data_IF_640652101671
#
_entry.id   IF_640652101671
#
_cell.length_a   1.000
_cell.length_b   1.000
_cell.length_c   1.000
_cell.angle_alpha   90.00
_cell.angle_beta   90.00
_cell.angle_gamma   90.00
#
_symmetry.space_group_name_H-M   'P 1'
#
loop_
_entity.id
_entity.type
_entity.pdbx_description
1 polymer ?
#
# COMPACT_ATOMS: atom_id res chain seq x y z
N UNK A 1 27.41 -27.13 -13.95
CA UNK A 1 26.15 -26.08 -14.65
C UNK A 1 24.94 -26.13 -14.86
N UNK A 2 25.00 -27.12 -15.79
CA UNK A 2 23.42 -27.23 -16.99
C UNK A 2 22.23 -27.63 -16.04
N UNK A 3 22.46 -28.55 -15.00
CA UNK A 3 21.76 -29.02 -14.28
C UNK A 3 20.93 -28.31 -13.24
N UNK A 4 21.93 -27.21 -13.05
CA UNK A 4 21.35 -26.28 -12.02
C UNK A 4 20.08 -25.29 -12.57
N UNK A 5 21.11 -24.56 -14.09
CA UNK A 5 20.14 -24.35 -14.71
C UNK A 5 18.76 -24.50 -15.28
N UNK A 6 18.68 -25.71 -15.64
CA UNK A 6 17.38 -26.11 -15.92
C UNK A 6 16.55 -26.71 -14.44
N UNK A 7 17.06 -26.61 -13.61
CA UNK A 7 16.19 -26.98 -11.85
C UNK A 7 16.07 -25.61 -11.30
N UNK A 8 16.56 -24.59 -11.53
CA UNK A 8 16.24 -23.60 -10.71
C UNK A 8 16.11 -22.51 -11.48
N UNK A 9 16.41 -22.50 -13.13
CA UNK A 9 16.50 -20.76 -13.75
C UNK A 9 14.79 -20.73 -13.83
N UNK A 10 13.63 -21.29 -13.66
CA UNK A 10 11.86 -20.64 -13.45
C UNK A 10 12.19 -20.14 -12.13
N UNK A 11 12.72 -20.35 -11.02
CA UNK A 11 12.40 -19.91 -10.23
C UNK A 11 13.43 -18.40 -10.06
N UNK A 12 14.13 -18.75 -10.04
CA UNK A 12 15.07 -17.64 -10.43
C UNK A 12 14.54 -16.10 -11.54
N UNK A 13 13.99 -16.89 -12.17
CA UNK A 13 13.65 -15.75 -13.46
C UNK A 13 12.52 -15.54 -13.09
N UNK A 14 11.25 -16.47 -11.88
CA UNK A 14 10.12 -15.55 -11.42
C UNK A 14 10.83 -14.44 -10.33
N UNK A 15 11.67 -14.64 -9.48
CA UNK A 15 12.42 -14.02 -8.40
C UNK A 15 12.86 -12.75 -8.94
N UNK A 16 13.49 -12.56 -10.19
CA UNK A 16 14.22 -11.03 -10.89
C UNK A 16 12.93 -10.90 -11.66
N UNK A 17 11.68 -11.45 -11.89
CA UNK A 17 10.62 -10.73 -12.46
C UNK A 17 9.55 -9.94 -11.81
N UNK A 18 9.69 -10.44 -10.65
CA UNK A 18 9.20 -9.83 -9.22
C UNK A 18 9.77 -8.48 -8.74
N UNK A 19 11.18 -8.73 -8.87
CA UNK A 19 12.27 -7.43 -8.25
C UNK A 19 12.48 -6.47 -9.44
N UNK A 20 12.00 -7.13 -10.58
CA UNK A 20 12.45 -6.03 -11.65
C UNK A 20 10.95 -5.16 -11.12
N UNK A 21 9.80 -5.34 -11.19
CA UNK A 21 8.68 -4.92 -11.44
C UNK A 21 8.58 -4.08 -10.00
N UNK A 22 9.01 -4.55 -8.30
CA UNK A 22 9.41 -3.86 -7.58
C UNK A 22 9.85 -2.98 -7.87
N UNK A 23 11.39 -2.64 -8.75
CA UNK A 23 12.16 -1.41 -9.06
C UNK A 23 11.55 -0.55 -9.63
N UNK A 24 11.12 -1.61 -10.88
CA UNK A 24 9.78 -0.19 -12.24
C UNK A 24 8.78 0.45 -11.04
N UNK A 25 8.01 -0.08 -10.29
CA UNK A 25 7.09 0.57 -9.43
C UNK A 25 8.02 1.97 -8.34
N UNK A 26 8.76 1.55 -8.25
CA UNK A 26 9.39 2.08 -7.18
C UNK A 26 10.05 3.19 -8.04
N UNK A 27 10.62 3.38 -9.08
CA UNK A 27 11.25 4.07 -9.80
C UNK A 27 10.32 5.10 -10.52
N UNK A 28 9.07 4.08 -11.37
CA UNK A 28 8.08 5.25 -11.61
C UNK A 28 7.23 5.92 -10.90
N UNK A 29 6.70 5.46 -9.96
CA UNK A 29 6.00 6.45 -8.73
C UNK A 29 7.23 7.38 -7.92
N UNK A 30 8.67 7.07 -7.74
CA UNK A 30 9.17 8.26 -7.61
C UNK A 30 9.50 9.21 -8.59
N UNK A 31 9.61 9.38 -10.12
CA UNK A 31 9.59 10.01 -10.78
C UNK A 31 8.45 10.67 -11.21
N UNK A 32 7.12 9.52 -11.16
CA UNK A 32 5.82 10.58 -11.25
C UNK A 32 5.29 11.61 -9.99
N UNK A 33 6.03 11.45 -9.07
CA UNK A 33 5.77 12.35 -8.10
C UNK A 33 6.71 13.79 -8.19
N UNK A 34 8.13 13.86 -8.72
CA UNK A 34 8.43 15.16 -9.38
C UNK A 34 7.76 15.66 -10.18
N UNK A 35 7.04 15.13 -10.86
CA UNK A 35 6.45 16.36 -12.23
C UNK A 35 6.02 17.36 -11.63
N UNK A 36 5.55 18.46 -12.50
CA UNK A 36 5.12 19.65 -11.97
C UNK A 36 3.95 19.81 -11.23
N UNK A 37 2.87 18.90 -11.43
CA UNK A 37 1.45 18.55 -10.88
C UNK A 37 2.32 18.68 -9.08
N UNK A 38 3.02 18.22 -8.63
CA UNK A 38 3.16 17.91 -7.21
C UNK A 38 4.37 18.98 -6.99
N UNK A 39 4.60 20.05 -7.61
CA UNK A 39 5.94 21.40 -7.16
C UNK A 39 5.34 21.79 -6.03
N UNK A 40 4.57 22.17 -5.84
CA UNK A 40 3.84 23.12 -4.52
C UNK A 40 4.25 21.93 -3.35
N UNK A 41 3.88 20.58 -3.31
CA UNK A 41 3.90 19.75 -2.24
C UNK A 41 4.96 19.33 -2.13
N UNK A 42 6.20 19.54 -2.71
CA UNK A 42 7.66 18.98 -3.09
C UNK A 42 8.45 20.24 -2.57
N UNK A 43 7.67 21.79 -2.60
CA UNK A 43 8.05 22.69 -1.63
C UNK A 43 7.99 22.41 -0.53
N UNK A 44 7.20 22.03 -0.18
CA UNK A 44 6.52 21.88 1.16
C UNK A 44 7.80 20.38 1.76
N UNK A 45 7.79 19.37 1.04
CA UNK A 45 7.64 17.99 1.54
C UNK A 45 9.03 17.36 1.14
N UNK A 46 9.68 18.17 -0.07
CA UNK A 46 10.98 18.06 -0.58
C UNK A 46 10.78 16.56 -1.55
N UNK A 47 11.95 15.67 -1.30
CA UNK A 47 12.12 14.44 -1.65
C UNK A 47 11.27 13.35 -0.60
N UNK A 48 11.03 13.45 0.21
CA UNK A 48 10.28 12.88 1.63
C UNK A 48 9.08 12.57 0.97
N UNK A 49 8.10 13.21 -0.21
CA UNK A 49 6.97 12.79 -0.82
C UNK A 49 6.86 12.09 -1.57
N UNK A 50 8.44 12.12 -2.59
CA UNK A 50 8.68 10.71 -3.65
C UNK A 50 8.99 9.15 -2.79
N UNK A 51 10.06 9.60 -1.91
CA UNK A 51 10.43 8.51 -0.88
C UNK A 51 9.19 7.64 -0.02
N UNK A 52 7.93 8.58 -0.14
CA UNK A 52 6.68 8.22 0.66
C UNK A 52 6.04 7.01 -0.29
N UNK A 53 5.72 7.93 -1.57
CA UNK A 53 4.68 7.48 -2.64
C UNK A 53 5.14 6.10 -3.25
N UNK A 54 6.81 6.00 -3.54
CA UNK A 54 7.00 5.05 -4.41
C UNK A 54 7.12 3.69 -3.59
N UNK A 55 7.30 3.80 -1.83
CA UNK A 55 7.41 2.65 -1.29
C UNK A 55 6.35 2.20 -1.18
N UNK A 56 4.93 2.69 -1.06
CA UNK A 56 3.22 3.16 -1.29
C UNK A 56 3.08 1.67 -2.04
N UNK A 57 3.49 2.05 -3.17
CA UNK A 57 3.22 1.90 -4.44
C UNK A 57 3.15 0.45 -4.51
N UNK A 58 4.80 0.11 -3.90
CA UNK A 58 5.21 -1.26 -4.01
C UNK A 58 4.45 -2.13 -3.07
N UNK A 59 4.24 -1.25 -1.50
CA UNK A 59 3.51 -2.06 -0.52
C UNK A 59 2.09 -2.61 -1.14
N UNK A 60 1.38 -2.16 -1.77
CA UNK A 60 0.15 -2.46 -2.57
C UNK A 60 0.30 -3.71 -3.50
N UNK A 61 1.26 -3.32 -4.57
CA UNK A 61 1.51 -4.89 -5.12
C UNK A 61 2.14 -5.94 -4.28
N UNK A 62 2.57 -6.00 -3.26
CA UNK A 62 3.56 -6.84 -2.29
C UNK A 62 2.51 -7.66 -1.42
N UNK A 63 1.09 -6.50 -0.66
CA UNK A 63 0.23 -6.52 -0.40
C UNK A 63 -1.07 -7.65 -0.95
N UNK A 64 -1.14 -7.13 -2.70
CA UNK A 64 -1.51 -7.91 -3.25
C UNK A 64 -1.10 -9.69 -3.42
N UNK A 65 0.13 -9.36 -3.74
CA UNK A 65 0.90 -10.66 -3.65
C UNK A 65 0.69 -11.49 -2.84
N UNK A 66 1.02 -11.44 -1.31
CA UNK A 66 1.50 -11.77 -0.42
C UNK A 66 0.47 -13.32 -0.24
N UNK A 67 -1.22 -12.90 -0.80
CA UNK A 67 -1.82 -13.58 -0.63
C UNK A 67 -1.93 -15.20 -1.47
N UNK A 68 -1.48 -14.32 -2.75
CA UNK A 68 -1.74 -15.61 -3.84
C UNK A 68 -1.02 -16.91 -3.44
N UNK A 69 0.27 -16.81 -2.78
CA UNK A 69 1.45 -18.22 -2.48
C UNK A 69 0.72 -19.07 -1.37
N UNK A 70 -0.81 -18.51 -0.76
CA UNK A 70 -1.33 -19.73 0.42
C UNK A 70 -2.54 -19.46 0.36
N UNK A 71 -3.35 -19.14 -1.01
CA UNK A 71 -4.11 -19.37 -1.78
C UNK A 71 -4.38 -21.13 -1.99
N UNK A 72 -4.88 -22.04 -1.33
CA UNK A 72 -4.27 -23.31 -1.65
C UNK A 72 -5.03 -23.96 -3.02
N UNK A 73 -6.50 -23.51 -2.56
CA UNK A 73 -6.96 -23.92 -3.69
C UNK A 73 -6.68 -23.40 -5.00
N UNK A 74 -6.70 -22.36 -5.03
CA UNK A 74 -6.12 -21.80 -6.56
C UNK A 74 -4.74 -22.30 -7.04
N UNK A 75 -3.83 -22.88 -5.81
CA UNK A 75 -2.97 -23.28 -6.30
C UNK A 75 -3.13 -24.85 -6.41
N UNK A 76 -3.83 -25.69 -6.13
CA UNK A 76 -4.29 -27.16 -6.44
C UNK A 76 -4.85 -26.93 -7.98
N UNK A 77 -5.30 -25.87 -8.33
CA UNK A 77 -5.94 -25.81 -9.74
C UNK A 77 -5.31 -25.59 -10.70
N UNK A 78 -4.37 -24.60 -10.39
CA UNK A 78 -2.89 -24.21 -10.77
C UNK A 78 -2.06 -25.55 -11.55
N UNK A 79 -2.07 -26.21 -10.59
CA UNK A 79 -0.95 -27.27 -10.08
C UNK A 79 -1.62 -28.61 -11.25
N UNK A 80 -2.36 -28.56 -11.42
CA UNK A 80 -3.76 -29.82 -11.80
C UNK A 80 -3.72 -29.41 -13.32
N UNK A 81 -3.95 -27.83 -13.94
CA UNK A 81 -3.56 -27.53 -15.36
C UNK A 81 -1.98 -27.13 -15.68
N UNK A 82 -1.18 -26.99 -14.64
CA UNK A 82 -0.16 -27.16 -15.52
C UNK A 82 0.62 -28.40 -15.52
N UNK A 83 0.78 -29.19 -14.55
CA UNK A 83 1.23 -30.11 -14.45
C UNK A 83 1.10 -31.51 -15.76
N UNK A 84 -0.34 -30.95 -16.72
CA UNK A 84 -0.27 -31.80 -17.40
C UNK A 84 0.64 -31.29 -18.13
N UNK A 85 1.31 -29.98 -18.51
CA UNK A 85 1.84 -29.35 -19.23
C UNK A 85 3.54 -28.42 -18.95
N UNK A 86 3.65 -28.89 -17.69
CA UNK A 86 5.36 -28.43 -17.34
C UNK A 86 5.04 -29.03 -15.74
N UNK A 87 6.47 -30.04 -15.57
CA UNK A 87 6.93 -30.56 -14.50
C UNK A 87 7.99 -29.74 -13.59
N UNK A 88 8.68 -28.43 -14.55
CA UNK A 88 8.80 -27.33 -13.92
C UNK A 88 8.17 -26.24 -13.06
N UNK A 89 6.90 -26.39 -14.03
CA UNK A 89 6.07 -24.92 -13.34
C UNK A 89 5.04 -25.64 -12.05
N UNK A 90 5.12 -26.74 -12.31
CA UNK A 90 4.87 -27.30 -10.87
C UNK A 90 5.49 -27.34 -9.72
N UNK A 91 6.62 -27.41 -9.91
CA UNK A 91 7.67 -27.93 -9.03
C UNK A 91 7.72 -26.02 -8.31
N UNK A 92 7.82 -24.95 -9.17
CA UNK A 92 7.77 -23.71 -9.32
C UNK A 92 6.40 -23.29 -7.70
N UNK A 93 4.95 -24.10 -8.15
CA UNK A 93 3.86 -23.88 -7.16
C UNK A 93 4.23 -24.66 -5.30
N UNK A 94 4.91 -25.47 -5.45
CA UNK A 94 5.39 -26.53 -4.56
C UNK A 94 6.35 -25.46 -3.89
N UNK A 95 6.98 -24.43 -4.56
CA UNK A 95 8.12 -23.41 -3.52
C UNK A 95 6.82 -21.80 -2.66
N UNK A 96 5.83 -21.91 -2.84
CA UNK A 96 5.12 -21.13 -2.47
C UNK A 96 4.94 -20.19 -1.58
N UNK A 97 5.35 -21.05 -0.52
CA UNK A 97 5.88 -20.44 0.99
C UNK A 97 7.18 -19.71 1.12
N UNK A 98 7.99 -20.62 0.46
CA UNK A 98 9.58 -19.48 0.32
C UNK A 98 9.15 -18.65 -0.03
N UNK A 99 8.35 -18.23 -1.65
CA UNK A 99 7.93 -17.03 -2.19
C UNK A 99 7.06 -16.06 -0.97
N UNK A 100 6.53 -16.58 -0.03
CA UNK A 100 5.70 -15.57 0.84
C UNK A 100 6.63 -14.97 1.52
N UNK A 101 7.75 -15.89 2.28
CA UNK A 101 8.50 -15.34 2.96
C UNK A 101 9.49 -14.12 2.37
N UNK A 102 9.60 -14.23 1.32
CA UNK A 102 10.38 -13.20 0.12
C UNK A 102 9.56 -12.11 0.23
N UNK A 103 8.58 -12.11 -0.52
CA UNK A 103 7.19 -11.44 -0.32
C UNK A 103 6.98 -10.62 1.54
N UNK A 104 7.18 -11.21 2.22
CA UNK A 104 7.02 -10.40 3.49
C UNK A 104 8.41 -9.71 3.93
N UNK A 105 9.29 -9.75 3.59
CA UNK A 105 10.23 -9.28 3.63
C UNK A 105 10.69 -8.37 3.14
N UNK A 106 10.01 -8.09 1.51
CA UNK A 106 10.22 -6.97 1.40
C UNK A 106 9.05 -5.97 1.01
N UNK A 107 7.48 -5.85 2.03
CA UNK A 107 7.07 -5.81 2.89
C UNK A 107 7.11 -4.87 3.97
N UNK A 108 8.16 -5.64 4.52
CA UNK A 108 8.71 -5.20 5.93
C UNK A 108 9.87 -4.14 5.39
N UNK A 109 10.16 -4.04 4.53
CA UNK A 109 11.26 -3.11 4.52
C UNK A 109 10.51 -1.75 3.46
N UNK A 110 9.32 -2.38 2.44
CA UNK A 110 9.79 -0.92 1.91
C UNK A 110 8.36 -0.47 3.14
N UNK A 111 7.64 -0.94 4.19
CA UNK A 111 7.03 -0.37 5.19
C UNK A 111 8.31 0.64 6.17
N UNK A 112 9.58 0.13 6.39
CA UNK A 112 10.11 1.02 6.91
C UNK A 112 10.55 1.99 5.92
N UNK A 113 10.61 2.15 5.17
CA UNK A 113 10.91 3.05 4.47
C UNK A 113 9.62 4.32 4.00
N UNK A 114 8.61 3.91 3.94
CA UNK A 114 7.59 4.64 3.58
C UNK A 114 7.19 5.02 4.99
N UNK A 115 7.53 4.36 6.50
CA UNK A 115 7.29 5.12 7.98
C UNK A 115 8.43 6.34 8.11
N UNK A 116 9.71 6.49 7.82
CA UNK A 116 10.48 7.08 8.03
C UNK A 116 10.43 8.35 7.04
N UNK A 117 10.01 8.14 5.74
CA UNK A 117 9.74 9.00 5.23
C UNK A 117 8.08 9.69 5.25
N UNK A 118 6.96 9.22 5.93
CA UNK A 118 6.47 9.91 6.12
C UNK A 118 6.53 10.77 7.87
N UNK A 119 7.60 10.22 8.48
CA UNK A 119 7.94 11.02 9.62
C UNK A 119 8.97 12.32 9.16
N UNK A 120 9.80 12.57 7.86
CA UNK A 120 10.28 13.87 7.72
C UNK A 120 8.72 14.56 7.11
N UNK A 121 8.13 13.75 6.47
CA UNK A 121 6.92 14.77 5.86
C UNK A 121 5.67 15.32 6.78
N UNK A 122 5.57 15.02 8.02
CA UNK A 122 4.95 15.49 8.86
C UNK A 122 6.01 16.41 9.58
N UNK A 123 7.08 16.33 9.75
CA UNK A 123 8.52 17.32 10.39
C UNK A 123 8.08 18.46 9.07
N UNK A 124 7.97 18.43 8.10
CA UNK A 124 8.68 19.58 7.10
C UNK A 124 6.82 20.07 6.93
N UNK A 125 5.86 19.83 7.29
CA UNK A 125 4.11 20.32 7.56
C UNK A 125 4.74 21.43 8.28
N UNK A 126 5.35 20.75 9.84
CA UNK A 126 4.64 21.59 10.87
C UNK A 126 5.93 22.58 10.63
N UNK A 127 6.98 22.70 10.53
CA UNK A 127 8.04 23.57 10.26
C UNK A 127 7.34 24.41 9.41
N UNK A 128 7.01 24.26 8.16
CA UNK A 128 6.23 25.33 6.84
C UNK A 128 5.12 26.43 7.64
N UNK A 129 4.21 25.37 8.87
CA UNK A 129 3.27 26.07 9.37
C UNK A 129 3.72 27.00 10.53
N UNK A 130 4.69 26.72 11.12
CA UNK A 130 5.26 27.37 12.11
C UNK A 130 6.15 28.77 11.30
N UNK A 131 7.05 28.48 10.64
CA UNK A 131 7.64 29.69 10.09
C UNK A 131 6.47 30.46 9.52
N UNK A 132 6.27 31.47 10.60
CA UNK A 132 4.76 32.57 9.96
C UNK A 132 4.96 34.16 9.45
N UNK A 133 6.20 33.73 8.48
CA UNK A 133 6.32 34.64 7.66
C UNK A 133 5.46 34.60 6.54
N UNK A 134 5.12 35.59 5.67
CA UNK A 134 4.05 35.75 4.89
C UNK A 134 4.99 35.91 3.48
N UNK A 135 6.26 36.55 3.34
CA UNK A 135 7.17 36.53 2.11
C UNK A 135 7.36 34.90 2.39
N UNK A 136 7.68 33.81 2.89
CA UNK A 136 7.69 32.65 2.74
C UNK A 136 6.84 31.94 2.09
N UNK A 137 6.97 30.90 1.19
CA UNK A 137 6.33 30.24 -0.32
C UNK A 137 5.69 29.35 0.80
N UNK A 138 6.50 28.37 1.73
CA UNK A 138 5.99 27.38 2.49
C UNK A 138 4.44 27.73 3.34
N UNK A 139 4.74 28.67 3.96
CA UNK A 139 4.11 29.51 4.92
C UNK A 139 3.00 29.82 4.12
N UNK A 140 2.86 30.22 3.27
CA UNK A 140 1.56 30.82 2.46
C UNK A 140 0.75 29.39 1.43
N UNK A 141 1.70 28.53 1.29
CA UNK A 141 0.81 26.91 1.06
C UNK A 141 0.17 26.79 1.73
N UNK A 142 0.63 26.75 3.32
CA UNK A 142 0.19 25.86 4.31
C UNK A 142 -1.05 26.56 4.16
N UNK A 143 -1.38 27.83 4.03
CA UNK A 143 -2.56 28.42 4.76
C UNK A 143 -3.84 28.58 3.33
N UNK A 144 -3.53 28.48 2.66
CA UNK A 144 -4.46 27.47 1.71
C UNK A 144 -5.62 27.18 1.85
N UNK A 145 -6.39 27.22 1.70
CA UNK A 145 -7.83 26.68 2.17
C UNK A 145 -8.06 26.18 3.41
N UNK A 146 -7.85 27.19 4.17
CA UNK A 146 -7.99 27.15 5.38
C UNK A 146 -9.56 27.40 6.03
N UNK A 147 -9.90 28.46 5.15
CA UNK A 147 -11.43 28.65 4.97
C UNK A 147 -12.61 27.87 4.31
N UNK A 148 -12.08 26.60 3.33
CA UNK A 148 -13.09 26.42 3.08
C UNK A 148 -12.35 24.22 3.32
N UNK A 149 -11.60 24.02 3.50
CA UNK A 149 -11.46 22.74 3.68
C UNK A 149 -10.97 21.59 2.03
N UNK A 150 -11.04 22.35 1.27
CA UNK A 150 -11.45 21.55 0.18
C UNK A 150 -10.07 21.61 -0.46
N UNK A 151 -9.53 22.74 -0.28
CA UNK A 151 -8.33 22.68 -1.38
C UNK A 151 -7.15 22.49 -0.88
N UNK A 152 -6.38 22.64 0.62
CA UNK A 152 -6.24 22.83 1.47
C UNK A 152 -4.43 21.42 1.12
N UNK A 153 -3.82 22.32 1.06
CA UNK A 153 -1.78 21.15 1.11
C UNK A 153 -1.64 20.98 2.04
N UNK A 154 -1.14 21.83 3.11
CA UNK A 154 -0.82 21.49 4.05
C UNK A 154 -1.98 20.48 5.32
N UNK A 155 -2.05 19.67 5.78
CA UNK A 155 -3.24 18.90 6.71
C UNK A 155 -3.17 19.45 8.16
N UNK A 156 -1.67 20.16 8.25
CA UNK A 156 -1.97 21.03 9.89
C UNK A 156 -2.33 22.56 9.80
N UNK A 157 -3.22 22.85 10.29
CA UNK A 157 -4.00 24.14 10.32
C UNK A 157 -3.58 24.81 11.69
N UNK A 158 -3.69 24.28 12.51
CA UNK A 158 -3.21 25.19 13.72
C UNK A 158 -2.06 24.95 14.43
N UNK A 159 -1.62 26.06 15.00
CA UNK A 159 -0.19 26.58 15.75
C UNK A 159 0.03 25.30 16.36
N UNK A 160 -0.97 24.99 17.69
CA UNK A 160 -1.11 23.82 18.79
C UNK A 160 -0.87 22.67 18.60
N UNK A 161 -0.51 22.01 17.73
CA UNK A 161 -0.95 20.91 16.99
C UNK A 161 0.79 20.19 17.38
N UNK A 162 0.72 18.85 17.84
CA UNK A 162 2.15 18.12 18.12
C UNK A 162 2.08 17.16 16.68
N UNK A 163 3.10 16.26 16.38
CA UNK A 163 3.29 15.37 14.99
C UNK A 163 2.57 14.17 16.30
N UNK A 164 2.83 13.99 17.32
CA UNK A 164 1.74 12.96 18.37
C UNK A 164 0.20 13.36 17.83
N UNK A 165 -0.37 14.41 18.05
CA UNK A 165 -1.28 14.74 18.03
C UNK A 165 -2.32 14.33 16.42
N UNK A 166 -1.28 14.73 15.65
CA UNK A 166 -1.59 14.78 14.37
C UNK A 166 -1.69 12.54 13.49
N UNK A 167 -0.84 11.92 14.11
CA UNK A 167 -0.98 11.17 14.23
C UNK A 167 -2.13 10.23 15.21
N UNK A 168 -2.58 10.34 15.70
CA UNK A 168 -3.55 9.63 16.73
C UNK A 168 -4.95 10.59 16.25
N UNK A 169 -5.27 11.85 15.60
CA UNK A 169 -6.49 12.12 15.02
C UNK A 169 -6.48 12.18 13.57
N UNK A 170 -5.70 11.99 12.75
CA UNK A 170 -5.98 11.25 11.35
C UNK A 170 -6.09 9.96 11.50
N UNK A 171 -6.82 9.79 10.08
CA UNK A 171 -7.37 8.64 9.25
C UNK A 171 -6.28 8.21 9.01
N UNK A 172 -4.99 8.68 8.60
CA UNK A 172 -3.87 8.03 7.51
C UNK A 172 -3.14 7.38 9.46
N UNK A 173 -2.79 8.24 9.98
CA UNK A 173 -2.31 8.28 11.36
C UNK A 173 -2.57 7.01 12.39
N UNK A 174 -3.90 6.96 12.75
CA UNK A 174 -4.74 5.98 13.41
C UNK A 174 -4.51 4.53 12.79
N UNK A 175 -4.70 4.33 11.54
CA UNK A 175 -4.72 3.29 11.01
C UNK A 175 -2.98 2.92 10.62
N UNK A 176 -2.67 3.83 10.38
CA UNK A 176 -0.98 4.04 10.67
C UNK A 176 -0.01 2.84 11.34
N UNK A 177 -0.57 3.35 12.82
CA UNK A 177 0.10 2.67 14.23
C UNK A 177 -0.35 1.57 13.90
N UNK A 178 -2.41 1.24 13.84
CA UNK A 178 -2.54 0.06 13.93
C UNK A 178 -2.04 -1.23 12.74
N UNK A 179 -2.24 -0.68 11.75
CA UNK A 179 -1.25 -1.66 10.90
C UNK A 179 -0.19 -2.06 11.19
N UNK A 180 0.94 -0.93 11.46
CA UNK A 180 2.66 -1.43 11.57
C UNK A 180 2.82 -2.02 13.02
N UNK A 181 1.88 -1.93 14.40
CA UNK A 181 1.62 -2.70 15.03
C UNK A 181 1.25 -4.19 15.20
N UNK A 182 0.14 -4.09 13.86
CA UNK A 182 -0.10 -5.41 13.08
C UNK A 182 0.96 -6.43 12.95
N UNK A 183 1.45 -5.44 11.47
CA UNK A 183 2.54 -6.17 11.13
C UNK A 183 3.73 -6.58 11.77
N UNK A 184 4.38 -5.49 12.85
CA UNK A 184 5.07 -6.30 13.56
C UNK A 184 5.09 -7.48 14.62
N UNK A 185 3.82 -7.95 14.68
CA UNK A 185 3.26 -8.94 15.43
C UNK A 185 3.49 -9.83 14.75
N UNK A 186 2.75 -9.77 13.56
CA UNK A 186 2.71 -10.73 12.76
C UNK A 186 4.43 -11.16 12.22
N UNK A 187 5.39 -10.26 11.80
CA UNK A 187 6.73 -10.88 11.33
C UNK A 187 7.32 -11.20 12.60
N UNK A 188 7.15 -10.71 13.49
CA UNK A 188 7.89 -11.04 14.75
C UNK A 188 7.69 -12.60 15.59
N UNK A 189 6.43 -12.93 15.53
CA UNK A 189 5.87 -13.97 15.59
C UNK A 189 6.40 -15.29 14.76
N UNK A 190 6.49 -14.82 13.24
CA UNK A 190 6.52 -15.52 11.90
C UNK A 190 8.28 -15.84 11.88
N UNK A 191 8.84 -15.76 12.83
CA UNK A 191 10.18 -15.67 13.07
C UNK A 191 10.48 -17.24 13.14
N UNK A 192 11.58 -17.81 12.36
CA UNK A 192 11.63 -18.95 12.62
C UNK A 192 11.69 -19.61 13.92
N UNK A 193 12.68 -18.82 14.61
CA UNK A 193 13.08 -19.35 16.08
C UNK A 193 11.88 -19.21 17.08
N UNK A 194 11.05 -18.53 17.12
CA UNK A 194 9.29 -18.42 17.71
C UNK A 194 8.30 -19.49 17.28
N UNK A 195 8.30 -19.86 15.89
CA UNK A 195 7.16 -20.21 14.97
C UNK A 195 7.56 -22.13 15.32
N UNK A 196 9.16 -22.43 15.42
CA UNK A 196 9.48 -23.39 16.05
C UNK A 196 9.30 -23.73 17.05
N UNK A 197 9.27 -23.52 18.27
CA UNK A 197 8.72 -23.28 19.65
C UNK A 197 8.05 -23.24 19.97
N UNK A 198 7.16 -21.60 19.41
CA UNK A 198 5.75 -21.58 19.82
C UNK A 198 4.77 -21.58 18.78
N UNK A 199 4.31 -22.74 18.37
CA UNK A 199 3.22 -22.46 16.95
C UNK A 199 2.02 -21.67 17.23
N UNK A 200 1.31 -22.22 18.26
CA UNK A 200 0.20 -21.26 18.48
C UNK A 200 0.23 -19.66 18.95
N UNK A 201 1.30 -19.47 19.30
CA UNK A 201 1.71 -17.64 19.11
C UNK A 201 1.86 -17.30 17.34
N UNK A 202 2.42 -18.12 16.97
CA UNK A 202 2.60 -17.69 15.29
C UNK A 202 1.15 -17.87 14.93
N UNK A 203 0.40 -19.42 15.29
CA UNK A 203 -0.96 -19.14 14.44
C UNK A 203 -2.19 -17.94 14.76
N UNK A 204 -1.69 -17.70 16.08
CA UNK A 204 -3.01 -16.48 16.76
C UNK A 204 -2.94 -15.21 16.45
N UNK A 205 -1.43 -15.24 16.21
CA UNK A 205 -0.88 -13.50 15.71
C UNK A 205 -0.86 -13.09 14.20
N UNK A 206 -0.71 -14.65 13.49
CA UNK A 206 -0.72 -14.15 12.20
C UNK A 206 -2.22 -13.84 11.49
N UNK A 207 -3.10 -14.48 12.24
CA UNK A 207 -4.62 -13.86 12.05
C UNK A 207 -4.38 -12.71 12.10
N UNK A 208 -3.64 -11.68 12.72
CA UNK A 208 -3.97 -10.26 13.23
C UNK A 208 -3.73 -9.59 11.24
N UNK A 209 -3.52 -10.59 10.11
CA UNK A 209 -3.73 -10.29 8.69
C UNK A 209 -4.78 -9.34 8.52
N UNK A 210 -5.97 -9.50 9.18
CA UNK A 210 -7.44 -9.27 9.13
C UNK A 210 -7.51 -7.76 9.17
N UNK A 211 -6.43 -7.45 10.61
CA UNK A 211 -6.91 -6.25 10.99
C UNK A 211 -5.77 -5.03 10.41
N UNK A 212 -4.51 -5.96 9.75
CA UNK A 212 -4.19 -5.27 8.61
C UNK A 212 -4.47 -4.70 7.02
N UNK A 213 -5.23 -5.92 6.44
CA UNK A 213 -6.01 -5.39 5.47
C UNK A 213 -7.15 -4.65 5.47
N UNK A 214 -7.74 -4.75 6.53
CA UNK A 214 -8.64 -3.44 6.79
C UNK A 214 -8.52 -2.27 6.78
N UNK A 215 -7.35 -1.92 8.03
CA UNK A 215 -7.04 -0.98 8.22
C UNK A 215 -5.80 -0.19 6.78
N UNK A 216 -5.74 -1.16 6.22
CA UNK A 216 -4.77 -0.87 4.74
C UNK A 216 -5.28 -0.35 3.49
N UNK A 217 -6.66 -0.63 3.94
CA UNK A 217 -8.34 -0.74 3.14
C UNK A 217 -8.31 1.02 3.30
N UNK A 218 -8.56 1.51 5.11
CA UNK A 218 -8.59 2.53 5.11
C UNK A 218 -7.49 3.68 5.12
N UNK A 219 -6.64 3.19 5.09
CA UNK A 219 -5.31 4.00 5.07
C UNK A 219 -4.99 5.19 4.37
N UNK A 220 -4.97 5.15 3.28
CA UNK A 220 -5.29 6.16 2.28
C UNK A 220 -6.65 6.82 1.64
N UNK A 221 -7.82 6.96 2.73
CA UNK A 221 -9.10 7.35 2.53
C UNK A 221 -8.76 9.12 2.98
N UNK A 222 -8.14 9.25 3.53
CA UNK A 222 -8.08 10.67 4.57
C UNK A 222 -7.60 11.79 3.22
N UNK A 223 -7.39 10.96 2.23
CA UNK A 223 -6.47 11.49 1.01
C UNK A 223 -5.42 13.06 1.09
N UNK A 224 -4.63 12.69 2.14
CA UNK A 224 -3.70 13.90 3.05
C UNK A 224 -2.56 14.03 2.09
N UNK A 225 -1.70 13.32 0.70
CA UNK A 225 -1.30 13.68 0.04
C UNK A 225 -2.18 14.27 -1.30
N UNK A 226 -1.79 15.68 -1.73
CA UNK A 226 -2.54 16.71 -2.72
C UNK A 226 -1.54 16.58 -3.60
N UNK A 227 -1.82 17.10 -4.54
CA UNK A 227 -1.41 18.12 -6.39
C UNK A 227 -2.38 18.92 -6.56
N UNK A 228 -1.77 19.64 -6.85
CA UNK A 228 -2.36 20.61 -7.83
C UNK A 228 -3.21 20.08 -8.70
N UNK A 229 -4.18 20.85 -9.47
CA UNK A 229 -5.29 20.45 -9.81
C UNK A 229 -5.13 20.99 -11.21
N UNK A 230 -5.69 19.86 -12.65
CA UNK A 230 -5.12 20.39 -13.55
C UNK A 230 -5.51 21.64 -14.36
N UNK A 231 -6.90 22.06 -14.02
CA UNK A 231 -7.48 23.12 -14.01
C UNK A 231 -6.50 24.17 -13.37
N UNK A 232 -5.89 24.15 -12.22
CA UNK A 232 -5.48 24.79 -11.92
C UNK A 232 -3.45 25.07 -12.06
N UNK A 233 -3.28 24.31 -12.73
CA UNK A 233 -1.96 23.91 -13.97
C UNK A 233 -2.37 24.88 -14.58
N UNK A 234 -3.25 25.12 -15.45
CA UNK A 234 -3.68 26.20 -16.97
C UNK A 234 -3.52 27.77 -16.22
N UNK A 235 -3.49 28.13 -14.90
CA UNK A 235 -4.00 29.49 -14.62
C UNK A 235 -3.06 29.60 -13.47
N UNK A 236 -1.88 28.87 -13.00
CA UNK A 236 -1.28 28.94 -12.40
C UNK A 236 0.08 27.93 -12.37
N UNK A 237 0.93 28.49 -13.23
CA UNK A 237 2.42 27.44 -13.82
C UNK A 237 3.30 27.55 -12.90
N UNK A 238 3.71 26.14 -11.84
CA UNK A 238 4.29 26.44 -10.80
C UNK A 238 5.81 27.07 -11.04
N UNK A 239 6.52 26.63 -12.23
CA UNK A 239 7.83 27.45 -12.41
C UNK A 239 7.83 29.17 -12.69
N UNK A 240 6.93 29.69 -13.34
CA UNK A 240 6.36 31.01 -13.10
C UNK A 240 5.79 31.79 -12.08
N UNK A 241 4.85 31.23 -11.75
CA UNK A 241 3.62 31.59 -10.40
C UNK A 241 4.69 31.21 -8.66
N UNK A 242 5.36 30.35 -8.58
CA UNK A 242 5.85 30.48 -7.60
C UNK A 242 7.10 31.71 -7.36
N UNK A 243 7.48 31.87 -7.94
CA UNK A 243 8.61 32.80 -8.21
C UNK A 243 7.63 34.48 -7.42
N UNK A 244 6.57 34.73 -7.97
CA UNK A 244 5.38 36.02 -7.74
C UNK A 244 4.19 35.41 -6.66
N UNK A 245 4.39 34.66 -5.18
CA UNK A 245 3.31 34.07 -4.80
C UNK A 245 2.63 35.52 -4.05
N UNK A 246 3.38 36.02 -3.85
CA UNK A 246 2.64 37.42 -3.20
C UNK A 246 1.65 38.05 -4.07
N UNK A 247 1.52 38.11 -5.39
CA UNK A 247 0.39 38.33 -6.64
C UNK A 247 -0.46 37.94 -6.79
N UNK A 248 -0.69 36.71 -6.29
CA UNK A 248 -1.52 35.40 -6.42
C UNK A 248 -2.74 35.83 -6.30
N UNK A 249 -3.90 35.91 -6.97
CA UNK A 249 -5.47 36.15 -7.42
C UNK A 249 -5.66 37.80 -7.28
N UNK A 250 -4.37 38.31 -7.35
CA UNK A 250 -4.54 39.99 -7.67
C UNK A 250 -5.16 40.43 -8.93
N UNK A 251 -5.74 41.17 -8.57
CA UNK A 251 -6.81 42.10 -9.80
C UNK A 251 -5.93 42.78 -10.70
N UNK A 252 -4.88 43.41 -10.23
CA UNK A 252 -3.69 43.88 -11.31
C UNK A 252 -3.45 43.44 -12.10
N UNK A 253 -4.50 42.77 -12.93
CA UNK A 253 -3.40 41.74 -14.06
C UNK A 253 -2.25 40.60 -13.69
N UNK A 254 -2.72 40.12 -12.64
CA UNK A 254 -1.57 39.05 -12.34
C UNK A 254 -2.12 37.80 -13.51
N UNK A 255 -1.17 36.90 -14.07
CA UNK A 255 -1.62 36.13 -14.59
C UNK A 255 -1.82 34.69 -13.82
N UNK A 256 -1.27 34.69 -12.23
CA UNK A 256 -1.08 33.61 -11.34
C UNK A 256 -2.14 33.74 -10.88
N UNK A 257 -3.18 32.43 -10.90
CA UNK A 257 -4.21 32.31 -10.21
C UNK A 257 -3.68 31.77 -8.36
N UNK A 258 -4.78 32.02 -7.65
CA UNK A 258 -4.68 31.05 -6.21
C UNK A 258 -4.07 29.49 -6.72
N UNK A 259 -3.30 28.44 -6.54
CA UNK A 259 -3.28 27.36 -6.47
C UNK A 259 -4.46 26.53 -6.10
N UNK A 260 -5.05 25.68 -6.82
CA UNK A 260 -5.92 24.51 -6.24
C UNK A 260 -5.44 22.78 -6.32
N UNK A 261 -5.51 22.60 -4.95
CA UNK A 261 -4.94 21.28 -4.84
C UNK A 261 -6.16 20.77 -4.49
N UNK A 262 -5.87 19.09 -4.96
CA UNK A 262 -6.89 17.81 -4.80
C UNK A 262 -5.87 16.44 -4.58
N UNK A 263 -6.82 15.60 -3.91
CA UNK A 263 -5.73 14.74 -3.42
C UNK A 263 -6.38 13.61 -4.19
N UNK A 264 -5.56 12.47 -4.38
CA UNK A 264 -5.95 11.59 -5.40
C UNK A 264 -7.06 10.33 -4.43
N UNK A 265 -7.88 9.72 -5.58
CA UNK A 265 -8.31 9.26 -4.85
C UNK A 265 -7.93 7.55 -4.51
N UNK A 266 -8.37 7.32 -3.27
CA UNK A 266 -7.71 5.69 -2.99
C UNK A 266 -7.85 4.59 -3.96
N UNK A 267 -6.40 4.30 -4.43
CA UNK A 267 -6.31 3.28 -4.85
C UNK A 267 -6.00 1.87 -4.63
N UNK A 268 -5.47 1.73 -3.14
CA UNK A 268 -5.70 0.34 -2.35
C UNK A 268 -6.40 -0.60 -2.42
N UNK A 269 -7.90 -0.05 -2.32
CA UNK A 269 -9.01 -0.78 -2.55
C UNK A 269 -8.43 -1.52 -4.05
N UNK A 270 -8.24 -1.14 -4.89
CA UNK A 270 -8.15 -1.77 -5.78
C UNK A 270 -6.99 -3.22 -5.56
N UNK A 271 -6.29 -2.74 -5.50
CA UNK A 271 -4.89 -3.67 -5.51
C UNK A 271 -5.33 -4.91 -4.06
N UNK A 272 -6.33 -4.53 -3.39
CA UNK A 272 -6.15 -5.28 -1.92
C UNK A 272 -7.97 -6.14 -2.45
N UNK A 273 -8.96 -5.66 -3.22
CA UNK A 273 -10.20 -6.27 -3.12
C UNK A 273 -10.11 -8.03 -4.19
N UNK A 274 -9.17 -7.52 -5.67
CA UNK A 274 -9.39 -8.75 -6.35
C UNK A 274 -8.87 -9.63 -5.90
N UNK A 275 -7.41 -10.01 -5.55
CA UNK A 275 -6.99 -11.15 -4.14
C UNK A 275 -7.93 -11.43 -3.82
N UNK A 276 -8.34 -10.42 -2.66
CA UNK A 276 -9.28 -11.11 -1.57
C UNK A 276 -11.07 -11.30 -1.42
N UNK A 277 -11.76 -10.62 -3.29
CA UNK A 277 -12.81 -11.32 -3.61
C UNK A 277 -12.58 -13.32 -3.91
N UNK A 278 -11.24 -13.06 -4.96
CA UNK A 278 -10.59 -14.35 -5.40
C UNK A 278 -10.81 -15.41 -4.24
N UNK A 279 -9.93 -14.83 -3.54
CA UNK A 279 -9.88 -15.64 -2.02
C UNK A 279 -11.02 -16.06 -1.39
N UNK A 280 -12.12 -15.29 -1.17
CA UNK A 280 -13.46 -15.76 -0.78
C UNK A 280 -14.15 -16.80 -1.27
N UNK A 281 -14.15 -16.37 -2.73
CA UNK A 281 -14.90 -16.97 -3.87
C UNK A 281 -14.37 -18.35 -3.38
N UNK A 282 -12.97 -18.45 -3.53
CA UNK A 282 -12.59 -19.75 -3.38
C UNK A 282 -12.79 -20.18 -2.05
N UNK A 283 -13.03 -19.69 -1.36
CA UNK A 283 -13.15 -20.25 -0.03
C UNK A 283 -14.76 -20.75 0.37
N UNK A 284 -15.61 -19.78 0.06
CA UNK A 284 -17.08 -20.32 -0.06
C UNK A 284 -17.36 -21.43 -1.86
N UNK A 285 -16.38 -21.69 -2.39
CA UNK A 285 -16.67 -22.81 -3.43
C UNK A 285 -16.23 -24.19 -2.73
N UNK A 286 -15.51 -24.16 -1.44
CA UNK A 286 -15.33 -25.85 -0.90
C UNK A 286 -16.45 -26.28 0.14
N UNK A 287 -17.45 -25.10 0.67
CA UNK A 287 -18.78 -25.77 1.40
C UNK A 287 -19.78 -26.33 0.44
N UNK A 288 -19.68 -26.12 -0.84
CA UNK A 288 -21.08 -26.61 -1.82
C UNK A 288 -20.38 -27.84 -2.47
N UNK A 289 -19.38 -28.53 -2.21
CA UNK A 289 -18.80 -29.62 -2.85
C UNK A 289 -18.57 -30.60 -1.76
N UNK A 290 -18.11 -30.09 -0.28
CA UNK A 290 -17.72 -30.96 0.33
C UNK A 290 -18.67 -31.41 1.35
N UNK A 291 -19.75 -30.42 1.16
CA UNK A 291 -21.14 -30.80 1.67
C UNK A 291 -21.79 -32.09 0.93
N UNK A 292 -21.84 -31.21 0.08
CA UNK A 292 -22.42 -32.46 -1.37
C UNK A 292 -21.98 -34.04 -1.04
N UNK A 293 -20.81 -34.23 -1.46
CA UNK A 293 -20.07 -35.21 -1.00
C UNK A 293 -20.22 -36.00 0.25
N UNK A 294 -20.55 -35.28 1.89
CA UNK A 294 -20.61 -35.93 2.49
C UNK A 294 -22.16 -36.67 3.08
N UNK A 295 -23.16 -35.37 2.15
CA UNK A 295 -24.42 -36.08 2.49
C UNK A 295 -24.61 -37.21 0.88
N UNK A 296 -24.00 -37.35 -0.06
CA UNK A 296 -23.94 -39.05 -0.71
C UNK A 296 -23.25 -39.99 -0.39
N UNK A 297 -22.37 -39.60 0.49
CA UNK A 297 -21.20 -40.52 1.26
C UNK A 297 -22.19 -41.12 2.44
N UNK A 298 -23.16 -40.20 3.45
CA UNK A 298 -24.19 -40.57 4.22
C UNK A 298 -25.46 -41.79 4.19
N UNK A 299 -25.67 -41.74 2.47
CA UNK A 299 -26.94 -42.06 2.20
C UNK A 299 -26.93 -43.24 1.79
N UNK A 300 -25.59 -43.65 1.35
CA UNK A 300 -25.35 -45.33 0.91
C UNK A 300 -25.32 -46.14 1.83
N UNK A 301 -24.50 -45.73 3.34
CA UNK A 301 -24.30 -46.64 4.97
C UNK A 301 -25.56 -46.19 5.57
N UNK A 302 -27.08 -46.48 5.23
CA UNK A 302 -27.71 -47.01 6.09
C UNK A 302 -28.50 -48.30 5.38
N UNK A 303 -28.46 -49.26 6.34
CA UNK A 303 -28.85 -50.47 6.36
C UNK A 303 -29.96 -50.92 6.72
N UNK A 304 -30.87 -50.57 5.59
CA UNK A 304 -32.48 -51.34 5.65
C UNK A 304 -32.45 -52.45 6.91
N UNK A 305 -33.02 -51.70 8.20
CA UNK A 305 -33.29 -52.69 9.32
C UNK A 305 -34.92 -52.88 9.48
N UNK A 306 -35.25 -53.90 8.37
CA UNK A 306 -36.48 -53.98 8.62
C UNK A 306 -36.81 -55.42 8.19
N UNK A 307 -37.27 -56.23 9.82
CA UNK A 307 -38.26 -57.20 9.56
C UNK A 307 -37.30 -59.00 9.32
#
# INVERSE_FOLDING_TARGET
MGNFAANEGLSIFVILVWLGINAFLFVHFYMAFLLERWFYTRVLLGHALSWARAPAACLNFNCMLILLPVCRNLLSFLRGTIQCCSRTAARQLDRNITFHKMVAYMIAFHTAVHIIAHLFNFEYFMDAQQNRNSSFLPFVLSEIGSGDNASFLNPIRTNDTNPTFVLFTTIAGVTGVAITLALILIITSSMEVIRRSYFEVFWYTHHLFIIFFIGLAFHGAGRIVRGQTFDSLKTNEPEECSSRFEEWGSDNGSTCAVPRFAGNPPQTWKWVLGPMILQLWLWSGVEREEEKLLWTCFRDESPDKNQ
#
